data_IF_221296111987
#
_entry.id   IF_221296111987
#
_cell.length_a   1.000
_cell.length_b   1.000
_cell.length_c   1.000
_cell.angle_alpha   90.00
_cell.angle_beta   90.00
_cell.angle_gamma   90.00
#
_symmetry.space_group_name_H-M   'P 1'
#
loop_
_entity.id
_entity.type
_entity.pdbx_description
1 polymer ?
2 polymer ?
3 water ?
#
# COMPACT_ATOMS: atom_id res chain seq x y z
N UNK A 2 -11.86 -4.37 11.73
CA UNK A 2 -11.40 -4.32 10.32
C UNK A 2 -10.83 -2.94 10.01
N UNK A 3 -9.58 -2.90 9.57
CA UNK A 3 -8.93 -1.63 9.24
C UNK A 3 -9.54 -0.96 8.01
N UNK A 4 -9.67 0.35 8.06
CA UNK A 4 -10.21 1.11 6.93
C UNK A 4 -9.30 2.29 6.63
N UNK A 5 -9.32 2.74 5.38
CA UNK A 5 -8.51 3.87 4.94
C UNK A 5 -9.39 4.77 4.08
N UNK A 6 -9.40 6.06 4.40
CA UNK A 6 -10.21 7.02 3.66
C UNK A 6 -9.41 8.26 3.30
N UNK A 7 -10.02 9.11 2.48
CA UNK A 7 -9.41 10.37 2.09
C UNK A 7 -8.02 10.39 1.49
N UNK A 8 -7.27 11.41 1.87
CA UNK A 8 -5.92 11.62 1.38
C UNK A 8 -5.03 10.42 1.69
N UNK A 9 -5.23 9.79 2.84
CA UNK A 9 -4.41 8.64 3.19
C UNK A 9 -4.65 7.46 2.26
N UNK A 10 -5.89 7.28 1.82
CA UNK A 10 -6.21 6.19 0.91
C UNK A 10 -5.51 6.42 -0.44
N UNK A 11 -5.54 7.66 -0.90
CA UNK A 11 -4.91 8.02 -2.16
C UNK A 11 -3.39 7.85 -2.06
N UNK A 12 -2.80 8.29 -0.94
CA UNK A 12 -1.36 8.14 -0.78
C UNK A 12 -0.96 6.67 -0.77
N UNK A 13 -1.75 5.83 -0.10
CA UNK A 13 -1.47 4.40 -0.03
C UNK A 13 -1.51 3.78 -1.43
N UNK A 14 -2.48 4.20 -2.25
CA UNK A 14 -2.61 3.70 -3.62
C UNK A 14 -1.40 4.09 -4.46
N UNK A 15 -0.98 5.34 -4.32
CA UNK A 15 0.18 5.85 -5.05
C UNK A 15 1.42 5.06 -4.65
N UNK A 16 1.53 4.75 -3.36
CA UNK A 16 2.68 4.00 -2.86
C UNK A 16 2.68 2.56 -3.38
N UNK A 17 1.53 1.89 -3.27
CA UNK A 17 1.43 0.51 -3.73
C UNK A 17 1.55 0.34 -5.24
N UNK A 18 0.84 1.18 -5.99
CA UNK A 18 0.84 1.10 -7.45
C UNK A 18 2.01 1.78 -8.18
N UNK A 19 2.60 2.81 -7.58
CA UNK A 19 3.72 3.48 -8.20
C UNK A 19 3.44 4.08 -9.57
N UNK A 20 4.39 3.93 -10.48
CA UNK A 20 4.26 4.47 -11.83
C UNK A 20 3.18 3.80 -12.68
N UNK A 21 2.62 2.69 -12.21
CA UNK A 21 1.56 2.02 -12.96
C UNK A 21 0.30 2.87 -13.00
N UNK A 22 0.04 3.60 -11.92
CA UNK A 22 -1.18 4.39 -11.87
C UNK A 22 -2.26 3.50 -11.31
N UNK A 23 -3.45 4.04 -11.06
CA UNK A 23 -4.53 3.24 -10.49
C UNK A 23 -5.91 3.78 -10.83
N UNK A 24 -6.93 2.98 -10.55
CA UNK A 24 -8.31 3.36 -10.82
C UNK A 24 -9.09 3.47 -9.52
N UNK A 25 -10.23 4.16 -9.60
CA UNK A 25 -11.10 4.35 -8.44
C UNK A 25 -12.43 3.61 -8.49
N UNK A 26 -13.11 3.68 -9.63
CA UNK A 26 -14.44 3.09 -9.73
C UNK A 26 -14.55 1.58 -9.82
N UNK A 27 -13.57 0.93 -10.44
CA UNK A 27 -13.60 -0.52 -10.57
C UNK A 27 -12.18 -1.04 -10.49
N UNK A 28 -12.01 -2.29 -10.03
CA UNK A 28 -10.68 -2.89 -9.93
C UNK A 28 -10.28 -3.34 -11.34
N UNK A 29 -8.98 -3.47 -11.58
CA UNK A 29 -8.51 -3.91 -12.88
C UNK A 29 -8.79 -5.40 -13.03
N UNK A 30 -9.12 -5.82 -14.25
CA UNK A 30 -9.39 -7.23 -14.49
C UNK A 30 -10.77 -7.70 -14.10
N UNK A 31 -10.83 -8.61 -13.13
CA UNK A 31 -12.10 -9.18 -12.66
C UNK A 31 -12.59 -10.18 -13.70
N UNK A 41 -16.75 -3.35 -7.04
CA UNK A 41 -17.19 -1.98 -6.64
C UNK A 41 -15.98 -1.04 -6.60
N UNK A 42 -16.19 0.18 -6.11
CA UNK A 42 -15.11 1.16 -6.05
C UNK A 42 -14.23 1.05 -4.82
N UNK A 43 -12.99 1.54 -4.94
CA UNK A 43 -12.04 1.47 -3.83
C UNK A 43 -12.46 2.28 -2.59
N UNK A 44 -13.10 3.43 -2.78
CA UNK A 44 -13.55 4.24 -1.65
C UNK A 44 -14.60 3.47 -0.85
N UNK A 45 -15.54 2.85 -1.55
CA UNK A 45 -16.59 2.06 -0.90
C UNK A 45 -15.96 0.94 -0.09
N UNK A 46 -15.12 0.14 -0.75
CA UNK A 46 -14.47 -0.97 -0.06
C UNK A 46 -13.58 -0.50 1.08
N UNK A 47 -12.47 0.15 0.74
CA UNK A 47 -11.51 0.62 1.73
C UNK A 47 -11.96 1.59 2.80
N UNK A 48 -12.81 2.54 2.44
CA UNK A 48 -13.26 3.51 3.42
C UNK A 48 -14.43 3.12 4.33
N UNK A 49 -15.37 2.33 3.80
CA UNK A 49 -16.54 1.94 4.58
C UNK A 49 -16.62 0.47 4.99
N UNK A 50 -15.86 -0.39 4.33
CA UNK A 50 -15.90 -1.82 4.65
C UNK A 50 -14.59 -2.35 5.23
N UNK A 51 -13.63 -2.67 4.37
CA UNK A 51 -12.35 -3.19 4.82
C UNK A 51 -11.25 -2.90 3.81
N UNK A 52 -10.06 -2.56 4.31
CA UNK A 52 -8.93 -2.26 3.45
C UNK A 52 -7.71 -3.06 3.87
N UNK A 53 -6.95 -3.52 2.89
CA UNK A 53 -5.72 -4.26 3.13
C UNK A 53 -4.88 -4.12 1.87
N UNK A 54 -3.63 -4.54 1.94
CA UNK A 54 -2.73 -4.44 0.80
C UNK A 54 -3.21 -5.14 -0.46
N UNK A 55 -3.81 -6.32 -0.31
CA UNK A 55 -4.28 -7.06 -1.47
C UNK A 55 -5.39 -6.32 -2.20
N UNK A 56 -6.27 -5.67 -1.44
CA UNK A 56 -7.38 -4.92 -2.02
C UNK A 56 -6.84 -3.75 -2.86
N UNK A 57 -5.85 -3.04 -2.32
CA UNK A 57 -5.25 -1.90 -3.00
C UNK A 57 -4.62 -2.26 -4.34
N UNK A 58 -3.85 -3.35 -4.36
CA UNK A 58 -3.19 -3.79 -5.58
C UNK A 58 -4.16 -4.13 -6.71
N UNK A 59 -5.37 -4.54 -6.36
CA UNK A 59 -6.37 -4.88 -7.36
C UNK A 59 -6.76 -3.67 -8.21
N UNK A 60 -6.59 -2.47 -7.65
CA UNK A 60 -6.96 -1.25 -8.36
C UNK A 60 -5.83 -0.59 -9.13
N UNK A 61 -4.63 -1.16 -9.06
CA UNK A 61 -3.50 -0.60 -9.81
C UNK A 61 -3.79 -0.84 -11.29
N UNK A 62 -3.29 0.04 -12.15
CA UNK A 62 -3.50 -0.12 -13.58
C UNK A 62 -2.55 -1.20 -14.12
N UNK A 63 -2.85 -1.74 -15.32
CA UNK A 63 -2.02 -2.78 -15.95
C UNK A 63 -0.67 -2.33 -16.49
N UNK A 64 0.18 -3.33 -16.76
CA UNK A 64 1.53 -3.20 -17.31
C UNK A 64 2.62 -3.34 -16.27
N UNK B 1 20.13 6.96 -0.14
CA UNK B 1 19.46 6.49 -1.38
C UNK B 1 18.42 5.42 -1.05
N UNK B 2 18.36 4.38 -1.88
CA UNK B 2 17.41 3.30 -1.67
C UNK B 2 17.67 2.56 -0.37
N UNK B 3 16.59 2.20 0.32
CA UNK B 3 16.69 1.48 1.58
C UNK B 3 17.06 0.02 1.33
N UNK B 4 17.87 -0.55 2.22
CA UNK B 4 18.31 -1.94 2.07
C UNK B 4 17.36 -2.92 2.74
N UNK B 5 17.62 -4.21 2.54
CA UNK B 5 16.79 -5.26 3.12
C UNK B 5 16.91 -5.24 4.64
N UNK B 6 15.78 -5.21 5.33
CA UNK B 6 15.78 -5.19 6.78
C UNK B 6 15.65 -3.79 7.36
N UNK B 7 15.79 -2.78 6.51
CA UNK B 7 15.70 -1.40 6.97
C UNK B 7 14.26 -0.90 7.02
N UNK B 8 13.96 -0.05 8.00
CA UNK B 8 12.62 0.50 8.13
C UNK B 8 12.23 1.28 6.87
N UNK B 9 10.94 1.30 6.57
CA UNK B 9 10.44 1.99 5.39
C UNK B 9 8.97 2.33 5.60
N UNK B 10 8.45 3.22 4.75
CA UNK B 10 7.06 3.60 4.85
C UNK B 10 6.58 4.29 3.60
N UNK B 11 5.31 4.65 3.58
CA UNK B 11 4.73 5.34 2.43
C UNK B 11 5.47 6.63 2.11
N UNK B 12 5.91 7.34 3.15
CA UNK B 12 6.58 8.62 2.96
C UNK B 12 8.11 8.65 3.11
N UNK B 13 8.75 7.49 3.11
CA UNK B 13 10.21 7.44 3.24
C UNK B 13 10.79 7.17 1.86
N UNK B 14 12.11 7.07 1.78
CA UNK B 14 12.75 6.76 0.51
C UNK B 14 12.26 5.35 0.17
N UNK B 15 12.35 4.99 -1.11
CA UNK B 15 11.91 3.67 -1.53
C UNK B 15 12.93 2.58 -1.23
N UNK B 16 12.45 1.35 -1.08
CA UNK B 16 13.32 0.21 -0.81
C UNK B 16 14.13 -0.05 -2.07
N UNK B 17 15.23 -0.79 -1.93
CA UNK B 17 16.07 -1.10 -3.08
C UNK B 17 15.33 -2.03 -4.03
N UNK B 18 15.73 -2.00 -5.29
CA UNK B 18 15.12 -2.83 -6.32
C UNK B 18 15.08 -4.29 -5.89
N UNK B 19 13.97 -4.96 -6.18
CA UNK B 19 13.83 -6.36 -5.81
C UNK B 19 13.23 -6.53 -4.43
N UNK B 20 13.04 -5.41 -3.74
CA UNK B 20 12.47 -5.43 -2.40
C UNK B 20 11.25 -4.51 -2.36
N UNK B 21 10.34 -4.77 -1.43
CA UNK B 21 9.17 -3.92 -1.27
C UNK B 21 8.92 -3.72 0.22
N UNK B 22 8.28 -2.61 0.55
CA UNK B 22 7.99 -2.26 1.93
C UNK B 22 6.76 -2.97 2.49
N UNK B 23 6.97 -3.85 3.47
CA UNK B 23 5.88 -4.59 4.10
C UNK B 23 5.85 -4.37 5.60
N UNK B 24 4.66 -4.45 6.20
CA UNK B 24 4.50 -4.25 7.64
C UNK B 24 4.78 -5.53 8.42
N UNK B 25 4.91 -5.40 9.73
CA UNK B 25 5.16 -6.55 10.60
C UNK B 25 3.84 -7.32 10.67
N UNK B 26 3.90 -8.64 10.60
CA UNK B 26 2.69 -9.46 10.65
C UNK B 26 1.93 -9.34 11.96
N UNK B 27 2.51 -8.66 12.95
CA UNK B 27 1.84 -8.49 14.23
C UNK B 27 1.16 -7.13 14.36
N UNK B 28 1.18 -6.34 13.29
CA UNK B 28 0.54 -5.03 13.31
C UNK B 28 -0.97 -5.19 13.30
N UNK B 29 -1.65 -4.45 14.17
CA UNK B 29 -3.11 -4.49 14.23
C UNK B 29 -3.64 -3.80 12.98
N UNK B 30 -2.98 -2.71 12.60
CA UNK B 30 -3.34 -1.93 11.42
C UNK B 30 -2.12 -1.87 10.50
N UNK B 31 -1.93 -2.90 9.67
CA UNK B 31 -0.79 -2.95 8.74
C UNK B 31 -0.66 -1.72 7.84
N UNK B 32 -1.77 -1.28 7.27
CA UNK B 32 -1.74 -0.12 6.38
C UNK B 32 -1.32 1.12 7.14
N UNK B 33 -1.89 1.31 8.32
CA UNK B 33 -1.53 2.45 9.14
C UNK B 33 -0.06 2.35 9.57
N UNK B 34 0.44 1.13 9.72
CA UNK B 34 1.84 0.94 10.11
C UNK B 34 2.75 1.44 8.99
N UNK B 35 2.36 1.18 7.75
CA UNK B 35 3.12 1.60 6.59
C UNK B 35 3.11 3.11 6.44
N UNK B 36 1.95 3.71 6.69
CA UNK B 36 1.81 5.16 6.61
C UNK B 36 2.72 5.82 7.64
N UNK B 37 2.88 5.17 8.79
CA UNK B 37 3.70 5.70 9.86
C UNK B 37 5.15 5.21 9.85
N UNK B 38 5.60 4.74 8.69
CA UNK B 38 6.97 4.27 8.54
C UNK B 38 7.43 3.09 9.37
N UNK B 39 6.52 2.18 9.71
CA UNK B 39 6.88 1.01 10.51
C UNK B 39 7.00 -0.26 9.68
N UNK B 40 7.12 -0.10 8.36
CA UNK B 40 7.26 -1.26 7.51
C UNK B 40 8.74 -1.62 7.45
N UNK B 41 9.05 -2.69 6.74
CA UNK B 41 10.44 -3.12 6.59
C UNK B 41 10.63 -3.64 5.17
N UNK B 42 11.79 -3.34 4.58
CA UNK B 42 12.09 -3.79 3.23
C UNK B 42 12.39 -5.28 3.25
N UNK B 43 11.59 -6.06 2.54
CA UNK B 43 11.77 -7.51 2.48
C UNK B 43 11.73 -8.06 1.06
N UNK B 44 11.89 -9.38 0.96
CA UNK B 44 11.90 -10.14 -0.29
C UNK B 44 11.12 -9.61 -1.49
N UNK B 45 10.07 -10.34 -1.85
CA UNK B 45 9.20 -10.04 -2.99
C UNK B 45 9.34 -8.62 -3.53
#
# INVERSE_FOLDING_TARGET
>A
GPETLCGAELVDALQFVCGDRGFYFNKPTGYGSSSRRAPQTGIVDECCFRSCDLRRLEMYCAPLKPAKSA
>B
SALAEGQSCGVYTERCAQGLRCLPRQDEEKPLHALLHGRGVCLNEKSYREQVKI
#
